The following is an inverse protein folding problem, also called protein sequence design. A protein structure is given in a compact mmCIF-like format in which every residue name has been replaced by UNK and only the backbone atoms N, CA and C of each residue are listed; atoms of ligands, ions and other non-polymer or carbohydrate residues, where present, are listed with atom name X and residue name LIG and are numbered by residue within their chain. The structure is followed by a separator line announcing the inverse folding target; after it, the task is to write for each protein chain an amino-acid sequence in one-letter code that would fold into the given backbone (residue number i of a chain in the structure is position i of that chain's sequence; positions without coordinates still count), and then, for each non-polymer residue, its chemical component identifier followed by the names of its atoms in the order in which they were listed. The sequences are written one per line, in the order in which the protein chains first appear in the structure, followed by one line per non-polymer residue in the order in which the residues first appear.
data_IF_281337840089
#
_entry.id   IF_281337840089
#
_cell.length_a   1.000
_cell.length_b   1.000
_cell.length_c   1.000
_cell.angle_alpha   90.00
_cell.angle_beta   90.00
_cell.angle_gamma   90.00
#
_symmetry.space_group_name_H-M   'P 1'
#
loop_
_entity.id
_entity.type
_entity.pdbx_description
1 polymer ?
#
# COMPACT_ATOMS: atom_id res chain seq x y z
N UNK A 1 14.71 5.74 -2.75
CA UNK A 1 14.82 7.22 -1.42
C UNK A 1 13.68 7.26 -1.11
N UNK A 2 12.83 7.01 0.24
CA UNK A 2 11.82 7.25 0.73
C UNK A 2 11.87 8.94 0.49
N UNK A 3 12.20 9.66 0.86
CA UNK A 3 12.44 10.86 0.92
C UNK A 3 12.31 11.98 -0.13
N UNK A 4 12.50 11.39 -1.42
CA UNK A 4 12.61 12.00 -2.89
C UNK A 4 11.08 12.07 -3.46
N UNK A 5 9.97 11.32 -3.15
CA UNK A 5 8.72 11.46 -2.97
C UNK A 5 7.89 11.63 -2.02
N UNK A 6 7.98 11.61 -1.22
CA UNK A 6 7.11 12.34 0.20
C UNK A 6 6.74 13.41 -0.27
N UNK A 7 5.81 13.60 0.69
CA UNK A 7 4.56 14.71 0.49
C UNK A 7 4.09 15.61 1.76
N UNK A 8 4.78 16.83 2.20
CA UNK A 8 4.45 17.57 2.71
C UNK A 8 3.32 18.04 3.42
N UNK A 9 3.23 17.25 4.87
CA UNK A 9 1.90 17.38 5.12
C UNK A 9 1.29 17.91 6.46
N UNK A 10 0.44 18.56 7.17
CA UNK A 10 0.55 18.80 8.33
C UNK A 10 -0.66 18.14 9.50
N UNK A 11 -0.03 18.34 10.35
CA UNK A 11 -0.70 16.91 11.49
C UNK A 11 -0.44 17.46 12.50
N UNK A 12 -1.59 18.37 13.48
CA UNK A 12 -1.67 18.71 14.74
C UNK A 12 -0.45 20.22 14.96
N UNK A 13 -0.70 20.92 13.45
CA UNK A 13 0.06 22.34 13.36
C UNK A 13 1.66 21.97 13.32
N UNK A 14 2.07 20.84 13.10
CA UNK A 14 3.46 20.24 12.75
C UNK A 14 3.49 19.87 11.22
N UNK A 15 5.01 20.30 10.82
CA UNK A 15 5.05 19.69 9.42
C UNK A 15 5.43 17.76 9.46
N UNK A 16 4.86 17.60 8.70
CA UNK A 16 5.24 15.79 8.98
C UNK A 16 5.72 15.51 7.08
N UNK A 17 6.96 14.67 6.74
CA UNK A 17 7.17 14.28 5.32
C UNK A 17 6.87 13.36 5.07
N UNK A 18 5.58 12.89 4.56
CA UNK A 18 4.71 11.24 4.51
C UNK A 18 5.41 10.76 3.45
N UNK A 19 5.61 9.45 3.24
CA UNK A 19 5.52 8.73 1.96
C UNK A 19 4.32 8.61 1.11
N UNK A 20 4.98 8.73 -0.47
CA UNK A 20 3.93 8.74 -0.86
C UNK A 20 3.16 7.18 -1.21
N UNK A 21 1.87 7.68 -1.43
CA UNK A 21 0.79 6.59 -1.42
C UNK A 21 1.23 5.10 -1.82
N UNK A 22 2.03 5.08 -3.41
CA UNK A 22 3.25 3.73 -3.37
C UNK A 22 3.60 3.44 -2.78
N UNK A 23 4.66 4.35 -2.26
CA UNK A 23 5.61 3.88 -1.26
C UNK A 23 4.70 3.14 0.06
N UNK A 24 3.91 3.67 0.33
CA UNK A 24 2.85 3.52 1.81
C UNK A 24 2.73 1.79 1.44
N UNK A 25 2.07 1.57 0.17
CA UNK A 25 1.23 0.55 0.03
C UNK A 25 2.37 -0.72 -0.66
N UNK A 26 3.69 -0.30 -1.18
CA UNK A 26 5.04 -0.95 -1.12
C UNK A 26 5.04 -1.42 0.19
N UNK A 27 5.66 -0.91 1.41
CA UNK A 27 5.62 -1.11 2.68
C UNK A 27 4.84 -2.14 3.11
N UNK A 28 3.64 -1.98 3.28
CA UNK A 28 2.27 -2.48 3.27
C UNK A 28 2.21 -4.11 2.86
N UNK A 29 2.56 -4.31 1.65
CA UNK A 29 2.61 -5.60 0.74
C UNK A 29 3.81 -5.95 1.20
N UNK A 30 5.08 -5.74 1.41
CA UNK A 30 6.28 -6.22 1.84
C UNK A 30 6.27 -6.85 3.73
N UNK A 31 5.73 -6.07 4.25
CA UNK A 31 5.45 -6.49 5.72
C UNK A 31 4.28 -7.59 5.58
N UNK A 32 3.14 -7.97 4.50
CA UNK A 32 2.50 -8.85 4.24
C UNK A 32 2.99 -10.42 3.90
N UNK A 33 3.97 -10.08 3.05
CA UNK A 33 4.87 -10.91 2.27
C UNK A 33 5.95 -11.50 3.24
N UNK A 34 6.25 -11.01 4.16
CA UNK A 34 7.60 -11.63 5.17
C UNK A 34 6.99 -11.89 6.58
N UNK A 35 5.64 -11.69 6.96
CA UNK A 35 4.66 -12.27 7.77
C UNK A 35 3.53 -12.38 7.77
N UNK A 36 2.60 -12.74 6.80
CA UNK A 36 1.26 -13.13 6.18
C UNK A 36 0.19 -13.24 7.62
N UNK A 37 0.15 -14.36 8.43
CA UNK A 37 -0.14 -14.51 9.67
C UNK A 37 -0.72 -13.25 10.58
N UNK A 38 0.16 -12.41 10.80
CA UNK A 38 0.50 -11.53 11.75
C UNK A 38 -0.37 -10.29 10.98
N UNK A 39 0.09 -9.79 10.45
CA UNK A 39 0.28 -8.37 9.35
C UNK A 39 -0.91 -8.90 8.31
N UNK A 40 -1.11 -9.72 7.98
CA UNK A 40 -2.86 -9.56 7.16
C UNK A 40 -4.06 -9.08 7.20
N UNK A 41 -4.31 -9.44 8.34
CA UNK A 41 -5.48 -9.01 9.16
C UNK A 41 -5.43 -7.12 9.70
N UNK A 42 -4.14 -6.92 9.56
CA UNK A 42 -4.26 -5.32 9.80
C UNK A 42 -3.95 -4.39 9.14
N UNK A 43 -3.30 -4.76 7.92
CA UNK A 43 -2.65 -4.42 6.62
C UNK A 43 -2.90 -4.35 4.88
N UNK A 44 -4.07 -5.51 5.37
CA UNK A 44 -4.96 -6.00 4.14
C UNK A 44 -5.97 -5.11 4.01
N UNK A 45 -6.48 -4.98 5.06
CA UNK A 45 -7.77 -3.84 4.91
C UNK A 45 -7.59 -2.53 4.60
N UNK A 46 -6.19 -1.85 5.42
CA UNK A 46 -5.48 -0.61 5.19
C UNK A 46 -5.48 -0.30 3.92
N UNK A 47 -4.58 -1.50 3.46
CA UNK A 47 -4.23 -1.33 1.71
C UNK A 47 -5.76 -1.34 0.79
N UNK A 48 -6.36 -1.96 1.18
CA UNK A 48 -7.78 -1.69 0.60
C UNK A 48 -8.29 -0.33 0.81
N UNK A 49 -8.56 0.33 1.63
CA UNK A 49 -8.92 1.66 2.19
C UNK A 49 -7.85 2.52 1.34
N UNK A 50 -6.49 2.29 1.13
CA UNK A 50 -5.73 3.25 0.71
C UNK A 50 -6.34 3.44 -0.84
N UNK A 51 -6.72 1.92 -1.22
CA UNK A 51 -7.15 1.93 -2.87
C UNK A 51 -7.81 3.04 -2.66
N UNK A 52 -9.54 2.60 -1.95
CA UNK A 52 -10.62 3.47 -1.81
C UNK A 52 -10.52 4.58 -1.66
N UNK A 53 -9.68 5.45 -0.76
CA UNK A 53 -9.62 6.86 -0.79
C UNK A 53 -9.01 7.29 -1.81
N UNK A 54 -7.84 6.64 -2.40
CA UNK A 54 -6.91 7.63 -3.92
C UNK A 54 -7.70 7.02 -4.73
N UNK A 55 -8.72 6.06 -4.80
CA UNK A 55 -9.24 5.96 -6.11
C UNK A 55 -8.11 4.85 -7.04
N UNK A 56 -7.50 4.31 -6.59
CA UNK A 56 -6.19 3.64 -7.71
C UNK A 56 -7.14 2.64 -8.39
N UNK A 57 -6.74 2.24 -9.42
CA UNK A 57 -7.09 1.63 -9.91
C UNK A 57 -6.35 0.06 -9.84
N UNK A 58 -7.05 -0.98 -9.50
CA UNK A 58 -6.05 -2.19 -9.12
C UNK A 58 -5.84 -3.28 -10.14
N UNK A 59 -6.17 -3.21 -11.42
CA UNK A 59 -6.50 -3.51 -12.21
C UNK A 59 -5.76 -3.13 -13.39
N UNK A 60 -5.01 -2.48 -12.96
CA UNK A 60 -3.62 -1.37 -13.82
C UNK A 60 -2.56 -2.16 -13.64
N UNK A 61 -1.56 -2.45 -14.83
CA UNK A 61 -0.58 -2.71 -15.11
C UNK A 61 0.60 -2.71 -13.73
N UNK A 62 0.29 -1.33 -13.57
CA UNK A 62 1.47 -0.21 -12.91
C UNK A 62 1.08 -1.38 -11.38
N UNK A 63 -0.38 -1.42 -11.19
CA UNK A 63 -0.65 -1.95 -9.39
C UNK A 63 -0.20 -3.45 -9.31
N UNK A 64 -0.88 -4.41 -10.64
CA UNK A 64 -0.47 -5.35 -10.49
C UNK A 64 1.26 -5.61 -10.23
N UNK A 65 2.04 -5.10 -10.96
CA UNK A 65 3.68 -5.13 -10.75
C UNK A 65 3.95 -4.80 -9.86
N UNK A 66 3.62 -3.98 -9.12
CA UNK A 66 3.53 -3.28 -7.74
C UNK A 66 3.45 -4.46 -6.47
N UNK A 67 1.95 -5.40 -7.11
CA UNK A 67 2.02 -6.57 -6.11
C UNK A 67 2.51 -7.64 -6.18
N UNK A 68 3.16 -8.18 -7.40
CA UNK A 68 3.76 -8.81 -7.93
C UNK A 68 5.23 -8.87 -7.43
N UNK A 69 5.55 -7.99 -7.66
CA UNK A 69 7.26 -7.45 -7.24
C UNK A 69 7.26 -7.21 -5.56
N UNK A 70 6.70 -6.39 -4.59
CA UNK A 70 6.59 -6.61 -2.97
C UNK A 70 5.84 -7.14 -2.44
N UNK A 71 4.87 -7.88 -2.91
CA UNK A 71 3.97 -8.85 -2.31
C UNK A 71 3.95 -10.19 -2.41
N UNK A 72 2.58 -10.86 -2.90
CA UNK A 72 2.66 -12.17 -3.62
C UNK A 72 1.49 -11.97 -4.71
N UNK A 73 1.20 -13.08 -5.53
CA UNK A 73 -0.02 -13.05 -6.64
C UNK A 73 -1.25 -13.61 -5.83
N UNK A 74 -0.77 -14.72 -4.84
CA UNK A 74 -2.40 -14.35 -3.93
C UNK A 74 -2.67 -13.32 -2.99
N UNK A 75 -1.54 -12.53 -2.81
CA UNK A 75 -1.85 -11.39 -2.01
C UNK A 75 -3.11 -10.00 -2.93
N UNK A 76 -2.40 -10.06 -4.25
CA UNK A 76 -3.06 -9.18 -5.11
C UNK A 76 -4.33 -9.86 -5.54
N UNK A 77 -4.58 -10.95 -5.51
CA UNK A 77 -6.29 -11.66 -5.87
C UNK A 77 -6.99 -11.32 -4.63
N UNK A 78 -6.47 -11.23 -3.75
CA UNK A 78 -7.17 -11.50 -2.58
C UNK A 78 -7.85 -9.71 -1.90
N UNK A 79 -7.03 -8.54 -3.35
CA UNK A 79 -6.73 -7.92 -2.76
C UNK A 79 -7.82 -7.34 -4.22
N UNK A 80 -7.97 -7.63 -5.46
CA UNK A 80 -8.80 -7.86 -6.53
C UNK A 80 -10.49 -8.19 -6.00
N UNK A 81 -10.54 -9.57 -5.13
CA UNK A 81 -11.94 -9.81 -4.80
C UNK A 81 -12.49 -8.61 -3.65
N UNK A 82 -11.82 -8.02 -3.19
CA UNK A 82 -12.42 -7.10 -1.94
C UNK A 82 -12.31 -5.33 -2.22
N UNK A 83 -11.48 -5.37 -3.57
CA UNK A 83 -11.78 -3.62 -3.96
C UNK A 83 -13.32 -3.40 -4.89
#
# INVERSE_FOLDING_TARGET
KIVKKGKEIFIAKQKFMVPSLNHLITLKLHAIRYNPGVREYKDLPDIIQLVRVNKLDVKDSGFKELCLKYGTEELYNRILERT
#
